data_IF_112648560356
#
_entry.id   IF_112648560356
#
_cell.length_a   1.000
_cell.length_b   1.000
_cell.length_c   1.000
_cell.angle_alpha   90.00
_cell.angle_beta   90.00
_cell.angle_gamma   90.00
#
_symmetry.space_group_name_H-M   'P 1'
#
loop_
_entity.id
_entity.type
_entity.pdbx_description
1 polymer ?
#
# COMPACT_ATOMS: atom_id res chain seq x y z
N UNK A 1 -18.38 19.56 6.74
CA UNK A 1 -17.07 18.00 6.75
C UNK A 1 -16.16 18.61 6.14
N UNK A 2 -14.88 19.02 6.68
CA UNK A 2 -13.65 19.61 5.27
C UNK A 2 -12.55 18.88 6.11
N UNK A 3 -12.56 17.63 6.97
CA UNK A 3 -11.21 17.48 7.44
C UNK A 3 -10.56 16.33 6.43
N UNK A 4 -11.52 15.37 6.00
CA UNK A 4 -10.13 14.87 4.82
C UNK A 4 -10.03 15.36 3.86
N UNK A 5 -10.33 16.38 2.86
CA UNK A 5 -9.63 17.10 2.11
C UNK A 5 -8.91 17.55 2.79
N UNK A 6 -8.76 18.57 3.79
CA UNK A 6 -7.63 19.30 4.11
C UNK A 6 -6.69 18.43 4.27
N UNK A 7 -6.87 17.40 4.95
CA UNK A 7 -5.13 16.39 5.43
C UNK A 7 -4.79 16.12 3.82
N UNK A 8 -5.56 15.53 3.43
CA UNK A 8 -5.31 15.43 1.86
C UNK A 8 -4.31 16.63 1.23
N UNK A 9 -4.53 17.80 1.31
CA UNK A 9 -3.70 18.67 0.57
C UNK A 9 -2.75 19.55 1.58
N UNK A 10 -2.53 19.00 2.93
CA UNK A 10 -1.32 19.06 3.53
C UNK A 10 -0.58 17.80 3.10
N UNK A 11 -0.53 16.67 2.82
CA UNK A 11 0.22 15.66 2.48
C UNK A 11 1.45 16.04 1.76
N UNK A 12 1.58 16.91 0.74
CA UNK A 12 2.96 17.43 0.20
C UNK A 12 3.63 17.89 1.20
N UNK A 13 3.41 18.90 2.51
CA UNK A 13 4.09 19.79 3.05
C UNK A 13 4.67 18.53 4.49
N UNK A 14 4.02 17.44 4.52
CA UNK A 14 5.35 16.08 5.08
C UNK A 14 5.14 14.98 4.39
N UNK A 15 5.61 15.04 3.24
CA UNK A 15 5.92 13.87 2.49
C UNK A 15 7.42 14.70 2.16
N UNK A 16 7.72 15.92 1.95
CA UNK A 16 9.60 16.01 1.90
C UNK A 16 9.54 16.95 3.25
N UNK A 17 10.10 17.03 4.39
CA UNK A 17 10.35 17.97 5.31
C UNK A 17 11.88 18.41 5.00
N UNK A 18 11.32 20.04 5.43
CA UNK A 18 13.31 20.55 5.74
C UNK A 18 13.41 20.39 6.93
N UNK A 19 14.84 20.06 7.41
CA UNK A 19 14.96 20.13 8.56
C UNK A 19 16.70 20.81 8.51
N UNK A 20 16.72 21.50 10.02
CA UNK A 20 18.41 21.94 10.01
C UNK A 20 19.64 21.16 9.63
N UNK A 21 19.79 20.04 9.27
CA UNK A 21 20.40 19.18 8.74
C UNK A 21 20.61 18.24 7.80
N UNK A 22 19.43 19.02 6.68
CA UNK A 22 18.91 18.46 5.62
C UNK A 22 17.08 17.92 5.24
N UNK A 23 17.28 17.66 3.88
CA UNK A 23 15.73 17.09 3.69
C UNK A 23 15.10 15.36 4.58
N UNK A 24 14.03 15.33 5.13
CA UNK A 24 13.48 14.63 5.35
C UNK A 24 12.82 13.78 4.50
N UNK A 25 12.78 12.13 4.12
CA UNK A 25 11.78 11.96 2.91
C UNK A 25 10.89 11.27 3.50
N UNK A 26 9.95 11.59 4.10
CA UNK A 26 8.17 10.58 4.48
C UNK A 26 7.70 9.57 4.07
N UNK A 27 7.13 10.04 2.67
CA UNK A 27 5.92 9.62 1.69
C UNK A 27 6.68 9.35 0.38
N UNK A 28 6.53 7.98 0.35
CA UNK A 28 7.27 7.92 -1.59
C UNK A 28 6.05 8.10 -2.23
N UNK A 29 6.04 8.36 -3.28
CA UNK A 29 5.37 8.68 -4.37
C UNK A 29 5.89 9.84 -5.79
N UNK A 30 4.88 9.01 -7.06
CA UNK A 30 5.24 10.44 -8.02
C UNK A 30 5.44 11.77 -7.87
N UNK A 31 6.84 11.86 -7.02
CA UNK A 31 6.69 13.63 -7.02
C UNK A 31 8.12 14.45 -7.16
N UNK A 32 7.72 15.58 -7.67
CA UNK A 32 9.04 16.38 -7.37
C UNK A 32 9.13 17.35 -6.01
N UNK A 33 9.67 17.51 -5.33
CA UNK A 33 10.00 18.25 -4.30
C UNK A 33 11.08 19.86 -4.70
N UNK A 34 10.89 20.89 -4.50
CA UNK A 34 11.87 22.00 -4.41
C UNK A 34 11.77 22.29 -2.51
N UNK A 35 13.06 22.37 -1.96
CA UNK A 35 13.27 22.71 -0.55
C UNK A 35 14.80 23.40 -1.04
N UNK A 36 14.87 23.88 0.31
CA UNK A 36 15.94 24.76 0.57
C UNK A 36 17.17 23.87 1.71
N UNK A 37 18.41 24.16 1.13
CA UNK A 37 19.35 23.15 1.96
C UNK A 37 19.83 23.92 3.03
N UNK A 38 20.50 23.15 4.15
CA UNK A 38 21.23 24.29 5.64
C UNK A 38 22.07 25.32 4.86
N UNK A 39 23.11 24.94 3.66
CA UNK A 39 23.98 26.28 2.51
C UNK A 39 22.88 27.34 2.33
N UNK A 40 21.31 27.19 2.17
CA UNK A 40 20.78 28.20 1.81
C UNK A 40 20.52 28.15 0.13
N UNK A 41 20.60 26.91 -0.72
CA UNK A 41 20.56 27.03 -1.71
C UNK A 41 19.40 26.08 -2.25
N UNK A 42 18.82 26.37 -3.73
CA UNK A 42 17.78 24.97 -3.60
C UNK A 42 18.25 23.71 -4.30
N UNK A 43 17.81 22.93 -3.41
CA UNK A 43 17.45 21.43 -3.71
C UNK A 43 16.19 20.80 -4.35
N UNK A 44 16.74 20.39 -5.25
CA UNK A 44 14.91 19.29 -6.11
C UNK A 44 15.44 18.08 -6.00
N UNK A 45 14.76 17.56 -5.50
CA UNK A 45 14.14 15.68 -5.14
C UNK A 45 13.20 15.27 -6.49
N UNK A 46 13.60 14.75 -7.01
CA UNK A 46 12.60 13.59 -8.04
C UNK A 46 12.39 12.19 -7.66
N UNK A 47 11.20 12.44 -7.67
CA UNK A 47 11.15 11.29 -6.80
C UNK A 47 9.93 10.44 -7.86
N UNK A 48 11.20 8.85 -8.27
CA UNK A 48 10.13 8.04 -9.56
C UNK A 48 9.88 6.62 -8.93
N UNK A 49 8.48 6.13 -8.36
CA UNK A 49 8.08 4.86 -8.10
C UNK A 49 7.12 4.69 -8.45
N UNK A 50 6.39 3.44 -8.74
CA UNK A 50 5.26 3.08 -8.57
C UNK A 50 4.19 2.67 -7.20
N UNK A 51 5.33 2.84 -5.92
CA UNK A 51 4.61 2.61 -4.50
C UNK A 51 3.45 3.48 -4.34
N UNK A 52 2.28 2.62 -3.56
CA UNK A 52 1.97 1.48 -3.07
C UNK A 52 2.09 0.19 -3.79
N UNK A 53 1.95 0.21 -4.87
CA UNK A 53 2.13 -1.02 -5.90
C UNK A 53 3.22 -1.85 -5.98
N UNK A 54 4.34 -1.52 -5.40
CA UNK A 54 5.70 -2.02 -5.46
C UNK A 54 6.27 -1.48 -4.81
N UNK A 55 7.56 -1.52 -4.66
CA UNK A 55 8.64 -1.69 -3.69
C UNK A 55 10.00 -0.75 -4.02
N UNK A 56 10.10 -0.56 -5.18
CA UNK A 56 11.40 0.31 -5.77
C UNK A 56 10.92 1.78 -6.05
N UNK A 57 12.03 2.56 -5.41
CA UNK A 57 11.66 3.66 -5.06
C UNK A 57 13.42 5.04 -5.96
N UNK A 58 13.15 5.53 -6.83
CA UNK A 58 14.63 5.87 -7.47
C UNK A 58 14.26 7.82 -6.77
N UNK A 59 15.44 8.09 -6.12
CA UNK A 59 15.33 9.64 -6.28
C UNK A 59 16.48 10.48 -6.96
N UNK A 60 16.23 11.23 -8.02
CA UNK A 60 17.00 12.17 -8.17
C UNK A 60 17.58 13.17 -7.36
N UNK A 61 18.36 13.82 -7.21
CA UNK A 61 18.96 14.94 -6.77
C UNK A 61 19.53 15.89 -7.89
N UNK A 62 18.89 17.22 -7.84
CA UNK A 62 19.60 18.66 -8.42
C UNK A 62 20.24 19.35 -7.68
N UNK A 63 21.17 20.20 -7.64
CA UNK A 63 21.44 21.37 -6.81
C UNK A 63 22.57 22.14 -7.62
N UNK A 64 22.47 23.29 -7.02
CA UNK A 64 23.70 23.94 -8.02
C UNK A 64 25.00 24.08 -7.70
N UNK A 65 25.04 23.64 -6.77
CA UNK A 65 27.01 23.83 -6.36
C UNK A 65 26.32 22.15 -5.36
N UNK A 66 27.28 21.42 -4.94
CA UNK A 66 28.09 20.38 -4.32
C UNK A 66 27.78 20.94 -2.62
N UNK A 67 26.98 19.91 -2.11
CA UNK A 67 26.58 20.24 -0.37
C UNK A 67 26.93 19.42 0.23
N UNK A 68 27.65 19.03 1.40
CA UNK A 68 27.39 18.02 2.43
C UNK A 68 26.39 18.48 3.62
N UNK A 69 25.45 17.46 3.39
CA UNK A 69 24.15 17.38 4.08
C UNK A 69 23.61 16.18 4.70
N UNK A 70 22.67 16.10 5.50
CA UNK A 70 21.82 14.90 5.81
C UNK A 70 20.96 14.82 5.36
N UNK A 71 20.56 13.61 4.28
CA UNK A 71 19.36 12.84 3.77
C UNK A 71 18.72 12.05 4.55
N UNK A 72 17.43 12.42 5.51
CA UNK A 72 16.88 11.24 6.31
C UNK A 72 15.54 10.55 5.22
N UNK A 73 15.85 8.65 4.88
CA UNK A 73 14.73 8.21 4.47
C UNK A 73 13.87 7.22 5.14
N UNK A 74 12.44 8.00 5.29
CA UNK A 74 11.90 7.17 6.45
C UNK A 74 12.06 5.33 6.01
N UNK A 75 12.25 4.43 6.63
CA UNK A 75 12.26 2.99 6.56
C UNK A 75 10.97 2.55 7.45
N UNK A 76 10.20 2.22 6.68
CA UNK A 76 8.63 1.69 7.04
C UNK A 76 9.22 0.54 7.99
N UNK A 77 8.77 1.04 9.10
CA UNK A 77 8.33 -0.56 10.15
C UNK A 77 8.08 -2.06 9.52
N UNK A 78 7.10 -2.09 8.45
CA UNK A 78 6.96 -3.32 8.09
C UNK A 78 8.02 -3.78 7.09
N UNK A 79 8.69 -2.98 6.41
CA UNK A 79 9.90 -2.95 5.48
C UNK A 79 10.86 -3.87 6.14
N UNK A 80 11.05 -4.97 6.40
CA UNK A 80 12.02 -6.02 7.52
C UNK A 80 13.44 -5.87 6.01
N UNK A 81 13.23 -6.27 5.10
CA UNK A 81 14.21 -6.76 4.06
C UNK A 81 14.46 -5.59 3.09
N UNK A 82 15.08 -3.95 3.56
CA UNK A 82 14.97 -3.47 3.00
C UNK A 82 16.31 -2.95 2.06
N UNK A 83 16.62 -2.91 0.53
CA UNK A 83 18.17 -2.17 0.18
C UNK A 83 17.96 -0.35 0.06
N UNK A 84 19.46 -0.66 -0.28
CA UNK A 84 19.57 0.92 -0.69
C UNK A 84 20.71 0.63 -1.46
N UNK A 85 20.71 1.67 -2.47
CA UNK A 85 22.11 1.52 -3.44
C UNK A 85 22.08 3.43 -3.60
N UNK A 86 22.98 3.92 -3.59
CA UNK A 86 23.63 5.19 -4.18
C UNK A 86 24.68 5.34 -5.22
N UNK A 87 24.01 6.04 -6.00
CA UNK A 87 25.36 6.43 -7.01
C UNK A 87 25.26 3.91 -8.11
N UNK A 88 24.33 3.61 -7.90
CA UNK A 88 24.61 2.18 -7.86
C UNK A 88 25.71 1.13 -7.07
N UNK A 89 25.71 1.86 -6.24
CA UNK A 89 26.64 1.27 -4.82
C UNK A 89 25.74 0.84 -4.11
N UNK A 90 25.87 0.02 -3.26
CA UNK A 90 25.34 -0.73 -2.07
C UNK A 90 25.72 0.36 -0.73
N UNK A 91 24.59 0.76 -0.23
CA UNK A 91 25.15 1.76 1.34
C UNK A 91 24.76 0.95 2.03
N UNK A 92 26.05 1.25 2.88
CA UNK A 92 26.88 -0.05 3.67
C UNK A 92 26.48 0.80 5.53
N UNK A 93 25.75 2.20 4.94
CA UNK A 93 24.72 2.15 7.06
C UNK A 93 23.99 1.50 7.15
N UNK A 94 23.22 1.79 8.45
CA UNK A 94 22.11 1.11 8.89
C UNK A 94 20.90 1.18 8.55
N UNK A 95 20.33 0.33 8.35
CA UNK A 95 19.39 0.58 7.42
C UNK A 95 17.81 -0.24 8.64
N UNK A 96 17.04 0.79 9.06
CA UNK A 96 16.78 -0.48 10.46
C UNK A 96 14.79 0.14 9.89
N UNK A 97 14.48 -0.90 10.52
CA UNK A 97 12.69 -0.66 10.22
C UNK A 97 12.32 0.05 10.94
N UNK A 98 11.08 1.22 10.83
CA UNK A 98 10.47 1.73 11.64
C UNK A 98 11.54 2.91 11.95
N UNK A 99 12.78 3.26 11.81
CA UNK A 99 13.50 4.35 11.88
C UNK A 99 13.55 5.43 10.75
N UNK A 100 14.89 6.25 10.43
CA UNK A 100 15.46 6.87 8.90
C UNK A 100 16.01 6.25 9.31
N UNK A 101 17.18 6.16 7.94
CA UNK A 101 17.87 5.63 7.66
C UNK A 101 19.01 7.05 7.30
N UNK A 102 19.81 7.47 7.83
CA UNK A 102 20.61 8.90 7.88
C UNK A 102 21.99 8.83 6.65
N UNK A 103 21.59 9.53 6.03
CA UNK A 103 22.79 9.65 4.53
C UNK A 103 23.70 10.44 4.90
N UNK A 104 24.80 10.96 5.15
CA UNK A 104 25.51 12.24 5.44
C UNK A 104 26.60 11.78 4.28
N UNK A 105 26.69 13.22 3.45
CA UNK A 105 27.41 12.98 2.35
C UNK A 105 27.85 14.23 1.35
N UNK A 106 28.75 14.45 0.48
CA UNK A 106 28.46 15.53 -0.65
C UNK A 106 27.72 15.20 -1.84
N UNK A 107 26.26 15.70 -1.44
CA UNK A 107 25.63 15.57 -2.76
C UNK A 107 25.89 16.71 -3.84
N UNK A 108 25.60 16.29 -4.96
CA UNK A 108 25.65 16.90 -5.95
C UNK A 108 24.51 16.16 -7.18
N UNK A 109 24.50 17.51 -8.07
CA UNK A 109 23.16 17.51 -9.27
C UNK A 109 23.75 15.77 -9.99
N UNK A 110 22.72 15.27 -10.13
CA UNK A 110 22.59 14.13 -11.03
C UNK A 110 22.66 12.78 -10.01
N UNK A 111 22.65 12.89 -8.56
CA UNK A 111 23.38 12.13 -7.49
C UNK A 111 21.51 11.43 -7.57
N UNK A 112 21.86 9.69 -7.58
CA UNK A 112 20.95 9.15 -7.85
C UNK A 112 20.68 7.74 -6.11
N UNK A 113 19.42 7.78 -5.58
CA UNK A 113 19.43 6.79 -4.72
C UNK A 113 18.15 5.70 -4.96
N UNK A 114 18.73 4.51 -4.85
CA UNK A 114 17.95 3.67 -5.37
C UNK A 114 17.27 2.57 -3.82
N UNK A 115 16.31 3.26 -3.46
CA UNK A 115 15.36 2.04 -2.40
C UNK A 115 14.16 1.17 -2.76
N UNK A 116 14.64 0.04 -2.34
CA UNK A 116 13.63 -1.66 -2.59
C UNK A 116 13.26 -1.75 -1.16
N UNK A 117 12.09 -1.57 -1.05
CA UNK A 117 10.91 -1.68 0.06
C UNK A 117 10.59 -3.37 0.18
N UNK A 118 10.28 -4.19 1.06
CA UNK A 118 10.19 -5.25 1.65
C UNK A 118 8.44 -5.78 1.18
N UNK A 119 7.67 -5.64 -0.06
CA UNK A 119 7.03 -5.86 -0.28
C UNK A 119 5.85 -7.03 -0.17
N UNK A 120 6.53 -8.12 0.79
CA UNK A 120 5.98 -9.32 1.01
C UNK A 120 4.57 -8.73 1.80
N UNK A 121 3.63 -10.07 1.29
CA UNK A 121 2.47 -9.65 2.43
C UNK A 121 2.48 -10.89 3.49
N UNK A 122 1.70 -10.24 4.27
CA UNK A 122 2.03 -10.59 6.07
C UNK A 122 0.46 -10.78 5.92
N UNK A 123 0.17 -11.54 7.04
CA UNK A 123 -1.18 -11.76 7.76
C UNK A 123 -1.47 -11.25 8.78
N UNK A 124 -2.12 -10.46 9.26
CA UNK A 124 -2.47 -9.85 10.36
C UNK A 124 -3.75 -10.31 11.09
N UNK A 125 -3.22 -10.79 12.72
CA UNK A 125 -4.40 -11.45 13.00
C UNK A 125 -5.04 -10.52 13.97
N UNK A 126 -6.57 -10.75 13.92
CA UNK A 126 -7.36 -10.09 14.55
C UNK A 126 -6.90 -9.71 16.39
N UNK A 127 -6.85 -8.98 16.51
CA UNK A 127 -6.18 -8.31 17.81
C UNK A 127 -7.45 -9.32 19.14
N UNK A 128 -8.40 -9.45 18.76
CA UNK A 128 -9.70 -10.04 19.87
C UNK A 128 -9.74 -11.37 19.92
N UNK A 129 -8.66 -11.99 19.02
CA UNK A 129 -8.23 -13.62 18.96
C UNK A 129 -9.34 -14.45 18.54
N UNK A 130 -10.43 -13.88 17.18
CA UNK A 130 -11.59 -14.44 16.79
C UNK A 130 -11.09 -15.35 15.58
N UNK A 131 -10.22 -15.96 15.36
CA UNK A 131 -9.71 -16.58 14.44
C UNK A 131 -9.62 -15.93 12.82
N UNK A 132 -10.34 -14.47 12.79
CA UNK A 132 -10.00 -13.70 11.73
C UNK A 132 -8.59 -12.80 11.17
N UNK A 133 -8.31 -13.06 10.10
CA UNK A 133 -6.87 -12.64 9.63
C UNK A 133 -7.26 -11.28 8.23
N UNK A 134 -6.48 -10.30 8.48
CA UNK A 134 -6.52 -9.54 7.15
C UNK A 134 -5.18 -9.66 6.39
N UNK A 135 -4.92 -9.52 5.53
CA UNK A 135 -3.41 -9.37 4.46
C UNK A 135 -3.09 -8.16 4.45
N UNK A 136 -2.06 -8.02 4.36
CA UNK A 136 -0.98 -6.43 4.40
C UNK A 136 0.34 -6.84 3.55
N UNK A 137 -0.48 -5.55 2.58
CA UNK A 137 1.24 -5.60 1.81
C UNK A 137 1.88 -4.72 1.53
N UNK A 138 3.30 -4.50 2.14
CA UNK A 138 3.43 -2.95 2.28
C UNK A 138 2.34 -2.26 3.18
N UNK A 139 2.08 -0.86 2.77
CA UNK A 139 1.04 -0.28 3.39
C UNK A 139 -0.22 -0.50 3.20
N UNK A 140 -0.68 -1.32 2.35
CA UNK A 140 -1.97 -1.66 1.62
C UNK A 140 -2.12 -2.75 2.55
N UNK A 141 -3.62 -2.44 2.68
CA UNK A 141 -4.37 -3.84 3.68
C UNK A 141 -5.50 -4.25 2.28
N UNK A 142 -5.15 -5.36 2.26
CA UNK A 142 -5.79 -6.20 0.89
C UNK A 142 -7.16 -7.09 1.72
N UNK A 143 -8.17 -6.62 0.93
CA UNK A 143 -9.78 -6.84 0.70
C UNK A 143 -10.58 -7.38 -0.32
N UNK A 144 -11.46 -8.87 0.36
CA UNK A 144 -12.04 -9.24 -0.81
C UNK A 144 -13.24 -8.39 -1.36
N UNK A 145 -13.61 -8.10 -2.31
CA UNK A 145 -14.91 -7.47 -2.65
C UNK A 145 -15.58 -8.32 -4.04
N UNK A 146 -16.98 -8.19 -4.08
CA UNK A 146 -17.97 -8.76 -4.50
C UNK A 146 -17.78 -8.83 -6.57
N UNK A 147 -17.17 -7.67 -6.75
CA UNK A 147 -16.85 -7.43 -8.07
C UNK A 147 -16.10 -8.56 -8.71
N UNK A 148 -15.43 -8.74 -7.76
CA UNK A 148 -14.16 -9.50 -8.02
C UNK A 148 -14.75 -11.50 -7.83
N UNK A 149 -15.23 -11.35 -7.28
CA UNK A 149 -15.80 -12.85 -7.19
C UNK A 149 -17.73 -12.51 -6.80
N UNK A 150 -18.74 -12.19 -8.19
CA UNK A 150 -19.90 -12.19 -7.71
C UNK A 150 -20.44 -13.46 -6.95
N UNK A 151 -22.02 -12.63 -6.37
CA UNK A 151 -22.59 -14.05 -5.99
C UNK A 151 -22.78 -15.19 -6.96
N UNK A 152 -22.62 -16.00 -6.56
CA UNK A 152 -23.13 -17.05 -7.72
C UNK A 152 -24.30 -17.32 -7.16
N UNK A 153 -25.80 -17.82 -8.42
CA UNK A 153 -26.57 -18.08 -8.25
C UNK A 153 -26.81 -19.30 -7.58
N UNK A 154 -25.93 -20.49 -7.91
CA UNK A 154 -26.34 -21.82 -7.45
C UNK A 154 -24.61 -22.26 -6.89
N UNK A 155 -24.50 -22.46 -5.37
CA UNK A 155 -23.38 -22.98 -4.97
C UNK A 155 -22.72 -24.10 -5.00
N UNK A 156 -23.37 -24.90 -5.83
CA UNK A 156 -22.86 -26.21 -6.06
C UNK A 156 -22.23 -25.74 -8.13
N UNK A 157 -22.48 -25.03 -8.16
CA UNK A 157 -22.28 -24.96 -9.54
C UNK A 157 -20.69 -24.73 -9.98
N UNK A 158 -19.63 -24.13 -8.81
CA UNK A 158 -18.18 -24.32 -8.97
C UNK A 158 -17.82 -24.81 -7.72
N UNK A 159 -16.95 -25.65 -7.42
CA UNK A 159 -15.82 -26.15 -6.42
C UNK A 159 -15.59 -24.88 -5.12
N UNK A 160 -16.56 -24.52 -4.62
CA UNK A 160 -16.02 -23.77 -3.81
C UNK A 160 -15.98 -24.30 -2.43
N UNK A 161 -14.62 -24.47 -2.20
CA UNK A 161 -13.92 -25.36 -0.63
C UNK A 161 -13.95 -24.28 0.49
N UNK A 162 -13.79 -25.30 1.22
CA UNK A 162 -13.48 -24.24 2.58
C UNK A 162 -11.98 -23.81 2.48
N UNK A 163 -11.67 -22.95 2.52
CA UNK A 163 -9.97 -22.16 2.07
C UNK A 163 -9.45 -21.83 3.22
N UNK A 164 -8.43 -21.78 3.61
CA UNK A 164 -7.21 -20.62 4.30
C UNK A 164 -6.19 -20.21 3.47
N UNK A 165 -5.75 -19.26 4.28
CA UNK A 165 -5.00 -18.63 3.39
C UNK A 165 -3.66 -19.51 3.52
N UNK A 166 -2.54 -19.86 2.36
CA UNK A 166 -1.91 -20.45 2.16
C UNK A 166 -0.31 -19.75 2.70
N UNK A 167 0.68 -20.33 3.87
CA UNK A 167 1.19 -19.86 4.49
C UNK A 167 2.86 -20.19 3.76
N UNK A 168 3.49 -19.51 2.83
CA UNK A 168 4.58 -19.58 2.50
C UNK A 168 6.07 -19.62 2.96
N UNK A 169 5.55 -19.06 4.73
CA UNK A 169 6.61 -19.56 5.69
C UNK A 169 6.29 -18.45 6.94
N UNK A 170 6.20 -18.75 8.44
CA UNK A 170 5.72 -18.01 9.07
C UNK A 170 4.46 -17.46 8.88
N UNK A 171 4.13 -15.76 8.93
CA UNK A 171 3.29 -14.85 9.00
C UNK A 171 2.98 -14.38 7.22
N UNK A 172 3.58 -15.15 6.17
CA UNK A 172 3.74 -14.52 4.86
C UNK A 172 2.88 -15.63 3.88
N UNK A 173 2.16 -15.14 3.12
CA UNK A 173 1.57 -15.09 2.18
C UNK A 173 1.68 -15.01 1.08
N UNK A 174 1.69 -16.15 -0.30
CA UNK A 174 2.28 -15.29 -1.28
C UNK A 174 1.34 -15.02 -2.72
N UNK A 175 1.22 -13.53 -3.13
CA UNK A 175 -0.05 -12.90 -3.66
C UNK A 175 1.18 -12.21 -5.25
N UNK A 176 -0.14 -12.43 -6.03
CA UNK A 176 0.27 -11.88 -7.29
C UNK A 176 -0.19 -10.42 -8.09
N UNK A 177 -0.04 -9.53 -8.21
CA UNK A 177 -0.40 -8.49 -8.61
C UNK A 177 -1.16 -8.92 -10.24
N UNK A 178 -2.18 -8.91 -10.69
CA UNK A 178 -3.07 -9.14 -11.52
C UNK A 178 -3.33 -7.73 -12.29
N UNK A 179 -3.81 -7.27 -13.46
CA UNK A 179 -4.77 -6.54 -13.97
C UNK A 179 -6.21 -6.44 -13.41
N UNK A 180 -6.95 -5.25 -13.42
CA UNK A 180 -7.85 -5.27 -12.69
C UNK A 180 -9.08 -5.76 -13.54
N UNK A 181 -10.18 -6.25 -13.24
CA UNK A 181 -10.89 -6.85 -14.24
C UNK A 181 -12.32 -5.80 -13.94
N UNK A 182 -11.96 -4.62 -12.81
CA UNK A 182 -12.80 -3.88 -12.81
C UNK A 182 -12.19 -2.10 -12.85
N UNK A 183 -12.24 -1.41 -13.80
CA UNK A 183 -11.75 0.08 -13.80
C UNK A 183 -11.95 0.81 -12.53
N UNK A 184 -13.13 0.47 -10.91
CA UNK A 184 -13.07 1.13 -10.26
C UNK A 184 -12.24 0.15 -9.36
N UNK A 185 -11.22 -0.47 -9.40
CA UNK A 185 -10.47 -0.84 -8.76
C UNK A 185 -9.09 -0.71 -9.18
N UNK A 186 -8.69 0.20 -7.98
CA UNK A 186 -6.95 0.70 -8.81
C UNK A 186 -5.98 -0.40 -8.83
N UNK A 187 -6.03 -1.89 -7.69
CA UNK A 187 -5.27 -2.80 -7.63
C UNK A 187 -5.82 -4.56 -7.37
N UNK A 188 -5.57 -5.12 -7.69
CA UNK A 188 -6.02 -6.74 -7.95
C UNK A 188 -4.71 -7.42 -7.37
N UNK A 189 -5.08 -8.34 -6.85
CA UNK A 189 -3.79 -9.52 -6.36
C UNK A 189 -4.74 -10.99 -6.68
N UNK A 190 -3.98 -12.34 -7.20
CA UNK A 190 -4.17 -13.32 -7.03
C UNK A 190 -3.62 -13.66 -5.74
N UNK A 191 -4.74 -14.06 -4.69
CA UNK A 191 -3.63 -14.17 -3.12
C UNK A 191 -4.04 -15.95 -3.25
N UNK A 192 -2.93 -16.54 -3.10
CA UNK A 192 -2.69 -18.03 -2.60
C UNK A 192 -3.27 -18.42 -1.27
N UNK A 193 -4.27 -19.80 -1.40
CA UNK A 193 -5.11 -20.34 -0.68
C UNK A 193 -4.67 -22.11 -0.38
N UNK A 194 -5.52 -22.71 -0.02
CA UNK A 194 -5.39 -24.06 0.43
C UNK A 194 -6.35 -24.44 0.78
N UNK A 195 -7.07 -25.67 0.10
CA UNK A 195 -7.85 -26.33 0.68
C UNK A 195 -8.17 -27.56 1.88
N UNK A 196 -9.08 -27.99 2.15
CA UNK A 196 -8.93 -28.92 3.09
C UNK A 196 -8.34 -29.89 2.73
N UNK A 197 -7.57 -30.50 1.57
CA UNK A 197 -6.96 -31.63 0.79
C UNK A 197 -5.35 -31.15 1.58
N UNK A 198 -5.24 -29.58 1.27
CA UNK A 198 -3.78 -28.80 0.85
C UNK A 198 -4.19 -28.66 -0.16
N UNK A 199 -4.49 -29.10 -1.34
CA UNK A 199 -4.48 -28.10 -2.88
C UNK A 199 -4.49 -27.08 -2.81
N UNK A 200 -3.36 -25.88 -3.62
CA UNK A 200 -3.67 -24.94 -3.40
C UNK A 200 -4.47 -24.28 -4.52
N UNK A 201 -4.80 -23.06 -4.21
CA UNK A 201 -5.91 -22.07 -5.21
C UNK A 201 -5.30 -20.70 -5.12
N UNK A 202 -6.27 -19.63 -5.80
CA UNK A 202 -6.01 -18.39 -6.36
C UNK A 202 -7.40 -17.84 -5.37
N UNK A 203 -7.32 -17.05 -4.96
CA UNK A 203 -8.27 -15.97 -4.29
C UNK A 203 -8.38 -14.64 -5.28
N UNK A 204 -8.90 -14.00 -5.84
CA UNK A 204 -8.47 -12.41 -6.32
C UNK A 204 -8.94 -11.70 -4.88
N UNK A 205 -8.19 -10.78 -4.81
CA UNK A 205 -8.42 -9.71 -3.67
C UNK A 205 -7.81 -8.42 -4.44
N UNK A 206 -8.57 -7.27 -4.03
CA UNK A 206 -8.29 -5.36 -3.99
C UNK A 206 -7.73 -4.83 -2.99
N UNK A 207 -7.18 -3.63 -3.28
CA UNK A 207 -6.81 -2.90 -2.26
C UNK A 207 -7.70 -2.42 -1.36
N UNK A 208 -7.95 -2.08 -0.22
CA UNK A 208 -8.67 -1.59 0.55
C UNK A 208 -9.64 -0.55 -0.07
N UNK A 209 -8.43 0.53 -0.30
CA UNK A 209 -9.17 1.74 -0.48
C UNK A 209 -9.97 2.05 -2.16
N UNK A 210 -9.88 0.72 -2.97
CA UNK A 210 -10.50 0.41 -4.10
C UNK A 210 -12.01 -0.17 -3.54
N UNK A 211 -12.26 -0.53 -2.17
CA UNK A 211 -12.73 -1.95 -2.03
C UNK A 211 -14.21 -1.25 -1.27
N UNK A 212 -15.87 -1.70 -2.08
CA UNK A 212 -16.84 -1.31 -1.59
C UNK A 212 -17.00 0.59 -2.47
N UNK A 213 -16.33 0.50 -3.33
CA UNK A 213 -16.96 1.91 -4.06
C UNK A 213 -17.54 2.05 -5.68
N UNK A 214 -18.71 1.11 -5.21
CA UNK A 214 -19.94 1.05 -6.26
C UNK A 214 -21.35 1.40 -5.37
N UNK A 215 -20.79 1.87 -3.51
CA UNK A 215 -21.82 2.26 -3.22
C UNK A 215 -23.25 1.76 -3.50
N UNK A 216 -23.47 0.71 -3.61
CA UNK A 216 -25.06 0.21 -4.10
C UNK A 216 -25.14 -1.00 -3.01
N UNK A 217 -26.26 -1.21 -2.91
CA UNK A 217 -26.95 -2.65 -1.73
C UNK A 217 -26.18 -4.20 -1.79
N UNK A 218 -25.86 -4.27 -3.78
CA UNK A 218 -24.93 -5.11 -3.71
C UNK A 218 -23.84 -5.32 -3.58
N UNK A 219 -22.76 -4.20 -3.27
CA UNK A 219 -21.51 -4.31 -3.34
C UNK A 219 -20.78 -4.32 -2.01
N UNK A 220 -20.38 -5.63 -1.65
CA UNK A 220 -20.15 -6.19 -0.62
C UNK A 220 -18.49 -6.20 -0.63
N UNK A 221 -18.01 -5.97 0.61
CA UNK A 221 -16.31 -6.47 0.91
C UNK A 221 -16.16 -6.75 2.04
N UNK A 222 -14.99 -7.49 1.94
CA UNK A 222 -14.77 -7.72 3.33
C UNK A 222 -12.86 -7.99 3.88
N UNK A 223 -12.62 -7.02 4.54
CA UNK A 223 -11.05 -7.07 5.13
C UNK A 223 -10.65 -8.86 6.25
N UNK A 224 -11.19 -8.27 7.35
CA UNK A 224 -10.84 -9.99 7.96
C UNK A 224 -11.65 -10.82 8.09
N UNK A 225 -11.05 -11.70 7.65
CA UNK A 225 -11.94 -13.01 6.97
C UNK A 225 -11.62 -14.28 8.30
N UNK A 226 -12.61 -14.62 8.56
CA UNK A 226 -12.51 -16.04 9.40
C UNK A 226 -11.55 -17.11 8.84
N UNK A 227 -10.39 -17.48 9.67
CA UNK A 227 -9.69 -18.61 8.92
C UNK A 227 -9.87 -20.27 9.31
N UNK A 228 -10.26 -21.16 8.31
CA UNK A 228 -10.62 -21.23 7.69
C UNK A 228 -11.85 -20.92 7.20
N UNK A 229 -12.18 -20.12 5.59
CA UNK A 229 -13.54 -19.91 5.18
C UNK A 229 -14.65 -20.49 4.46
N UNK A 230 -15.40 -20.11 4.73
CA UNK A 230 -16.11 -21.16 3.42
C UNK A 230 -16.49 -19.73 2.15
N UNK A 231 -16.43 -20.07 1.01
CA UNK A 231 -16.68 -19.28 -0.07
C UNK A 231 -18.23 -18.97 -0.46
N UNK A 232 -18.72 -20.21 0.07
CA UNK A 232 -20.42 -20.99 -0.55
C UNK A 232 -20.72 -20.05 1.04
N UNK A 233 -20.92 -19.43 1.72
CA UNK A 233 -21.41 -18.66 3.35
C UNK A 233 -20.95 -17.35 3.16
N UNK A 234 -19.90 -17.05 2.13
CA UNK A 234 -19.33 -15.68 2.05
C UNK A 234 -20.55 -14.12 2.49
N UNK A 235 -21.35 -14.96 1.41
CA UNK A 235 -22.46 -13.50 1.35
C UNK A 235 -23.70 -14.14 2.31
N UNK A 236 -23.65 -15.04 3.02
CA UNK A 236 -25.31 -15.58 3.39
C UNK A 236 -24.93 -15.46 4.95
N UNK A 237 -23.87 -15.60 5.43
CA UNK A 237 -24.31 -15.93 7.09
C UNK A 237 -23.18 -14.57 7.63
N UNK A 238 -22.47 -13.43 7.56
CA UNK A 238 -21.37 -12.63 8.54
C UNK A 238 -21.58 -11.35 7.93
N UNK A 239 -21.29 -10.19 8.87
CA UNK A 239 -21.52 -9.04 8.92
C UNK A 239 -21.37 -8.32 8.03
N UNK A 240 -21.40 -8.01 6.63
CA UNK A 240 -20.71 -7.31 5.59
C UNK A 240 -20.98 -6.02 6.22
N UNK A 241 -20.53 -4.76 6.08
CA UNK A 241 -20.31 -3.64 6.06
C UNK A 241 -20.50 -2.95 4.84
N UNK A 242 -21.38 -2.79 4.40
CA UNK A 242 -21.61 -1.54 3.24
C UNK A 242 -21.20 -0.40 3.59
N UNK A 243 -20.53 0.01 3.28
CA UNK A 243 -20.23 1.85 2.99
C UNK A 243 -20.94 3.02 2.75
N UNK A 244 -22.39 2.37 3.08
CA UNK A 244 -23.74 2.99 2.83
C UNK A 244 -23.82 3.92 3.98
N UNK A 245 -23.60 5.36 4.07
CA UNK A 245 -24.98 6.73 4.45
C UNK A 245 -25.90 5.92 3.29
N UNK A 246 -26.91 5.76 3.92
CA UNK A 246 -28.41 5.40 3.38
C UNK A 246 -28.75 6.94 3.12
N UNK A 247 -28.62 7.26 1.60
CA UNK A 247 -29.31 8.58 1.17
C UNK A 247 -28.35 8.64 -0.38
N UNK A 248 -29.46 9.36 -1.02
CA UNK A 248 -28.86 9.92 -2.18
C UNK A 248 -27.48 10.49 -2.48
N UNK A 249 -26.16 10.30 -3.04
CA UNK A 249 -25.02 11.26 -3.09
C UNK A 249 -25.41 12.80 -2.70
N UNK A 250 -24.79 13.73 -2.17
CA UNK A 250 -24.91 15.42 -2.51
C UNK A 250 -24.61 15.04 -3.51
N UNK A 251 -25.20 16.17 -4.11
CA UNK A 251 -24.64 16.58 -5.89
C UNK A 251 -23.33 17.45 -5.17
N UNK A 252 -22.16 17.10 -5.96
CA UNK A 252 -20.86 17.52 -5.84
C UNK A 252 -21.68 19.52 -6.77
N UNK A 253 -21.22 20.43 -5.65
CA UNK A 253 -21.60 21.53 -6.46
C UNK A 253 -20.40 21.89 -7.61
N UNK A 254 -21.19 22.41 -8.64
CA UNK A 254 -20.17 22.53 -9.91
C UNK A 254 -19.14 23.35 -9.67
N UNK A 255 -19.21 24.28 -8.36
CA UNK A 255 -18.07 24.85 -8.26
C UNK A 255 -16.64 23.86 -7.82
N UNK A 256 -16.83 22.70 -7.68
CA UNK A 256 -15.74 21.61 -7.34
C UNK A 256 -15.83 20.36 -8.39
N UNK A 257 -16.01 20.78 -9.24
CA UNK A 257 -16.33 19.81 -10.50
C UNK A 257 -14.95 19.86 -11.75
N UNK A 258 -14.07 20.90 -11.00
CA UNK A 258 -12.40 21.08 -11.81
C UNK A 258 -11.31 20.30 -11.75
#
# INVERSE_FOLDING_TARGET
>A
VANGPRALMLTPYWAIMETAEGPAVNLYAPLKAQIQTPARQKLTLNCETEYPAEGSVKITMDLKRPESLMLKLRIPGWSRQTTLSINGEPYQGYIIAGTYAHIERTWKTGDVIELGLDMRTRVQYAPAGTGDEALIRGPLVLSFDSRLIPPQPDPQSVPMYRYEFHHSGGDFVDVKRIPSPDPNIWLTFEVSVQDESGALHTLPMCDYTSAGNLWGEGNVFRTWIQQPFDVRHLYVILDWRVNTHVGVFPQVPDIYKK
#
